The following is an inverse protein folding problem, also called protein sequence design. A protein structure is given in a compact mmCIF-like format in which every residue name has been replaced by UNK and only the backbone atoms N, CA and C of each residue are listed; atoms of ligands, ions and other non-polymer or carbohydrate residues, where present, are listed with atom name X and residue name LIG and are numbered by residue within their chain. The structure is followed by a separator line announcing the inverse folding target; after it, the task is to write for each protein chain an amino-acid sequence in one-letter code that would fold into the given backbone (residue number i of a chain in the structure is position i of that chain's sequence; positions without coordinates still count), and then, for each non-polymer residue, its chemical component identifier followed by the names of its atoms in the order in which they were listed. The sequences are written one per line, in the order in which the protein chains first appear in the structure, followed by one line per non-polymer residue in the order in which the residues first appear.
data_IF_659806683768
#
_entry.id   IF_659806683768
#
_cell.length_a   1.000
_cell.length_b   1.000
_cell.length_c   1.000
_cell.angle_alpha   90.00
_cell.angle_beta   90.00
_cell.angle_gamma   90.00
#
_symmetry.space_group_name_H-M   'P 1'
#
loop_
_entity.id
_entity.type
_entity.pdbx_description
1 polymer ?
#
# COMPACT_ATOMS: atom_id res chain seq x y z
N UNK A 1 13.45 -0.31 12.68
CA UNK A 1 12.40 -0.58 11.48
C UNK A 1 12.19 0.21 10.53
N UNK A 2 12.99 0.04 9.16
CA UNK A 2 12.00 1.13 8.15
C UNK A 2 10.68 1.16 7.92
N UNK A 3 10.29 2.01 7.35
CA UNK A 3 8.92 2.62 7.25
C UNK A 3 8.26 1.14 6.24
N UNK A 4 8.96 0.77 5.49
CA UNK A 4 9.00 -0.29 4.91
C UNK A 4 8.64 -1.73 5.69
N UNK A 5 9.31 -1.98 6.43
CA UNK A 5 9.48 -2.89 7.42
C UNK A 5 8.28 -2.71 8.26
N UNK A 6 7.80 -1.67 8.95
CA UNK A 6 6.22 -1.36 9.75
C UNK A 6 5.28 -1.65 8.87
N UNK A 7 5.09 -1.45 7.61
CA UNK A 7 4.21 -1.79 6.76
C UNK A 7 4.06 -3.10 6.39
N UNK A 8 5.12 -4.09 6.24
CA UNK A 8 4.95 -5.33 6.16
C UNK A 8 4.72 -5.83 7.42
N UNK A 9 5.14 -5.34 8.42
CA UNK A 9 5.04 -6.07 9.54
C UNK A 9 3.32 -5.88 10.13
N UNK A 10 2.99 -4.79 9.75
CA UNK A 10 1.27 -4.48 9.98
C UNK A 10 0.70 -5.15 9.30
N UNK A 11 0.90 -6.05 7.82
CA UNK A 11 0.26 -6.75 6.97
C UNK A 11 0.36 -8.13 7.25
N UNK A 12 1.49 -8.82 7.68
CA UNK A 12 1.97 -10.01 8.02
C UNK A 12 0.79 -10.54 9.39
N UNK A 13 0.84 -9.26 10.46
CA UNK A 13 0.14 -9.36 11.93
C UNK A 13 -1.22 -8.69 11.35
N UNK A 14 -1.74 -8.81 10.56
CA UNK A 14 -3.50 -8.26 9.82
C UNK A 14 -3.58 -6.82 11.08
N UNK A 15 -2.80 -6.25 11.77
CA UNK A 15 -2.96 -5.02 12.43
C UNK A 15 -3.70 -3.74 11.39
N UNK A 16 -4.76 -3.31 11.00
CA UNK A 16 -4.73 -2.41 10.27
C UNK A 16 -4.92 -1.32 11.32
N UNK A 17 -5.09 -1.18 12.31
CA UNK A 17 -4.83 0.00 13.49
C UNK A 17 -3.80 0.25 13.49
N UNK A 18 -2.85 -0.25 13.34
CA UNK A 18 -1.19 -0.30 13.64
C UNK A 18 -0.80 0.35 11.98
N UNK A 19 -1.35 -0.22 10.91
CA UNK A 19 -1.34 0.50 9.49
C UNK A 19 -1.94 1.47 9.49
N UNK A 20 -2.67 1.97 10.07
CA UNK A 20 -3.71 3.39 10.02
C UNK A 20 -3.31 4.34 10.91
N UNK A 21 -2.32 3.95 11.99
CA UNK A 21 -1.41 4.92 12.76
C UNK A 21 -0.59 5.55 11.69
N UNK A 22 0.76 4.77 10.46
CA UNK A 22 1.17 5.13 9.69
C UNK A 22 0.99 5.85 9.00
N UNK A 23 -0.24 6.56 8.62
CA UNK A 23 -0.66 7.37 7.73
C UNK A 23 -0.95 8.43 8.81
N UNK A 24 -0.73 9.53 8.00
CA UNK A 24 -0.91 11.03 8.12
C UNK A 24 -2.22 11.46 8.13
N UNK A 25 -2.87 12.50 9.06
CA UNK A 25 -4.17 12.77 8.69
C UNK A 25 -4.97 13.02 7.61
N UNK A 26 -4.46 13.85 7.16
CA UNK A 26 -4.32 14.15 5.58
C UNK A 26 -3.84 13.25 4.97
N UNK A 27 -4.09 12.11 4.88
CA UNK A 27 -3.58 10.96 4.12
C UNK A 27 -4.14 10.58 2.65
N UNK A 28 -3.43 10.77 1.29
CA UNK A 28 -4.30 10.50 0.38
C UNK A 28 -3.69 9.37 -0.16
N UNK A 29 -4.70 8.39 -0.80
CA UNK A 29 -4.72 6.97 -1.81
C UNK A 29 -5.15 7.72 -3.35
N UNK A 30 -3.77 7.46 -4.08
CA UNK A 30 -4.30 7.55 -5.83
C UNK A 30 -3.86 6.18 -6.24
N UNK A 31 -4.83 6.29 -7.35
CA UNK A 31 -4.69 4.62 -8.13
C UNK A 31 -4.93 5.23 -9.60
N UNK A 32 -3.39 5.76 -9.90
CA UNK A 32 -3.65 6.16 -11.82
C UNK A 32 -4.25 5.36 -12.95
N UNK A 33 -4.48 4.29 -12.43
CA UNK A 33 -5.11 3.28 -13.40
C UNK A 33 -6.64 3.30 -13.41
N UNK A 34 -6.95 3.96 -12.29
CA UNK A 34 -8.80 4.36 -13.01
C UNK A 34 -8.96 6.02 -12.63
N UNK A 35 -7.51 6.50 -12.01
CA UNK A 35 -7.45 8.07 -11.78
C UNK A 35 -8.26 8.65 -10.24
N UNK A 36 -8.44 7.04 -9.65
CA UNK A 36 -8.87 7.31 -8.00
C UNK A 36 -8.60 8.07 -7.03
N UNK A 37 -8.85 9.40 -6.30
CA UNK A 37 -8.52 9.81 -5.30
C UNK A 37 -9.31 9.44 -3.79
N UNK A 38 -8.36 8.83 -2.93
CA UNK A 38 -9.25 8.59 -1.54
C UNK A 38 -8.76 8.93 -0.68
N UNK A 39 -9.47 9.93 0.42
CA UNK A 39 -9.12 10.13 1.81
C UNK A 39 -8.83 9.43 2.31
N UNK A 40 -8.32 9.52 3.87
CA UNK A 40 -7.84 8.82 5.15
C UNK A 40 -8.91 8.04 5.60
N UNK A 41 -9.97 8.86 5.44
CA UNK A 41 -11.45 8.12 6.01
C UNK A 41 -12.31 7.31 4.56
N UNK A 42 -12.24 7.92 3.56
CA UNK A 42 -12.47 6.62 2.52
C UNK A 42 -11.90 5.46 2.31
N UNK A 43 -10.43 5.55 2.88
CA UNK A 43 -9.48 4.22 2.77
C UNK A 43 -9.51 3.43 3.44
N UNK A 44 -10.05 3.75 4.87
CA UNK A 44 -9.98 2.63 6.04
C UNK A 44 -10.66 1.74 5.59
N UNK A 45 -11.99 2.10 5.31
CA UNK A 45 -13.31 0.85 5.61
C UNK A 45 -12.68 -0.29 4.58
N UNK A 46 -12.04 0.49 3.32
CA UNK A 46 -11.43 -0.35 2.38
C UNK A 46 -9.99 -1.60 2.78
N UNK A 47 -9.27 -0.58 3.32
CA UNK A 47 -7.96 -1.60 3.63
C UNK A 47 -8.53 -2.28 4.94
N UNK A 48 -9.56 -2.34 5.88
CA UNK A 48 -10.03 -2.95 6.85
C UNK A 48 -10.49 -4.68 5.98
N UNK A 49 -11.74 -3.65 4.90
CA UNK A 49 -11.96 -5.03 4.29
C UNK A 49 -10.74 -6.12 3.79
N UNK A 50 -9.91 -4.95 2.87
CA UNK A 50 -8.65 -5.98 1.94
C UNK A 50 -7.46 -6.84 3.22
N UNK A 51 -7.16 -5.96 4.17
CA UNK A 51 -6.62 -7.37 4.67
C UNK A 51 -7.40 -7.70 5.79
N UNK A 52 -8.60 -8.00 5.97
CA UNK A 52 -9.26 -9.23 6.09
C UNK A 52 -9.61 -10.68 5.58
N UNK A 53 -9.32 -10.37 4.56
CA UNK A 53 -9.66 -11.03 3.20
C UNK A 53 -8.05 -11.82 2.94
N UNK A 54 -8.59 -12.61 2.57
CA UNK A 54 -7.26 -13.77 1.91
C UNK A 54 -7.63 -14.27 0.20
N UNK A 55 -8.03 -13.17 0.16
CA UNK A 55 -8.52 -13.51 -1.52
C UNK A 55 -7.34 -12.88 -2.42
N UNK A 56 -6.58 -11.62 -1.89
CA UNK A 56 -5.44 -11.33 -2.96
C UNK A 56 -4.22 -11.50 -1.90
N UNK A 57 -3.44 -12.26 -3.17
CA UNK A 57 -1.70 -13.03 -2.56
C UNK A 57 -0.93 -11.90 -3.19
N UNK A 58 0.01 -11.50 -1.98
CA UNK A 58 1.13 -10.84 -1.89
C UNK A 58 2.07 -12.43 -2.87
N UNK A 59 2.65 -12.33 -4.03
CA UNK A 59 3.92 -13.28 -4.09
C UNK A 59 5.52 -12.62 -4.19
N UNK A 60 5.49 -10.90 -3.93
CA UNK A 60 6.37 -10.60 -3.82
C UNK A 60 6.48 -9.10 -3.46
N UNK A 61 7.19 -8.51 -2.88
CA UNK A 61 7.36 -7.45 -2.29
C UNK A 61 8.63 -6.96 -2.00
N UNK A 62 9.25 -5.56 -2.39
CA UNK A 62 10.49 -5.26 -2.02
C UNK A 62 10.75 -3.93 -2.13
N UNK A 63 11.62 -3.86 -1.15
CA UNK A 63 11.89 -2.00 -1.12
C UNK A 63 12.84 -1.74 -2.11
N UNK A 64 12.83 -0.80 -3.27
CA UNK A 64 13.76 -0.29 -4.21
C UNK A 64 14.17 0.84 -3.69
N UNK A 65 13.62 1.73 -3.01
CA UNK A 65 13.81 3.20 -2.26
C UNK A 65 13.33 3.26 -1.18
N UNK A 66 14.06 4.07 0.45
CA UNK A 66 13.51 4.48 1.15
C UNK A 66 14.35 5.75 1.81
N UNK A 67 13.85 6.67 2.35
CA UNK A 67 14.36 7.79 2.95
C UNK A 67 13.32 8.77 3.69
N UNK A 68 13.44 9.39 4.68
CA UNK A 68 12.82 10.29 5.31
C UNK A 68 11.48 11.22 4.25
N UNK A 69 11.70 11.28 3.05
CA UNK A 69 10.89 11.50 2.16
C UNK A 69 10.05 11.04 1.55
N UNK A 70 10.61 9.67 0.93
CA UNK A 70 9.87 8.83 0.18
C UNK A 70 10.36 7.38 0.24
N UNK A 71 9.21 6.77 0.05
CA UNK A 71 9.50 5.00 -0.18
C UNK A 71 8.76 4.69 -1.44
N UNK A 72 9.84 4.18 -2.03
CA UNK A 72 9.49 3.15 -3.42
C UNK A 72 9.69 2.09 -3.13
N UNK A 73 8.06 1.64 -3.47
CA UNK A 73 8.37 -0.38 -3.57
C UNK A 73 7.63 -1.02 -4.83
N UNK A 74 8.24 -2.43 -4.83
CA UNK A 74 7.38 -2.55 -5.91
C UNK A 74 6.98 -4.18 -5.73
N UNK A 75 5.51 -4.66 -6.00
CA UNK A 75 5.03 -5.49 -5.72
C UNK A 75 4.70 -6.74 -6.30
N UNK A 76 3.99 -7.68 -6.66
CA UNK A 76 3.60 -8.82 -7.52
C UNK A 76 2.54 -9.01 -6.89
N UNK A 77 1.36 -9.04 -7.21
CA UNK A 77 -0.16 -9.50 -7.01
C UNK A 77 -0.63 -10.52 -7.70
N UNK A 78 -1.19 -11.81 -7.10
CA UNK A 78 -2.26 -12.15 -7.55
C UNK A 78 -3.63 -12.52 -7.43
N UNK A 79 -4.73 -12.61 -8.11
CA UNK A 79 -5.58 -12.36 -7.72
C UNK A 79 -6.60 -13.88 -7.93
N UNK A 80 -7.60 -13.83 -7.44
CA UNK A 80 -8.47 -15.44 -7.34
C UNK A 80 -8.95 -15.30 -8.55
N UNK A 81 -9.50 -14.42 -9.57
CA UNK A 81 -9.09 -14.85 -10.88
C UNK A 81 -8.59 -15.35 -11.59
N UNK A 82 -7.11 -15.93 -11.28
CA UNK A 82 -6.13 -15.74 -11.91
C UNK A 82 -5.07 -14.85 -12.71
N UNK A 83 -5.48 -13.52 -12.59
CA UNK A 83 -4.85 -12.57 -12.64
C UNK A 83 -3.51 -12.25 -12.29
N UNK A 84 -2.94 -11.19 -12.70
CA UNK A 84 -1.35 -11.12 -11.73
C UNK A 84 -0.87 -9.93 -12.31
N UNK A 85 -0.55 -9.03 -11.57
CA UNK A 85 -0.27 -7.42 -11.80
C UNK A 85 1.14 -7.11 -10.63
N UNK A 86 2.22 -6.38 -11.70
CA UNK A 86 3.21 -5.98 -11.28
C UNK A 86 2.50 -4.23 -10.25
N UNK A 87 2.91 -3.95 -9.68
CA UNK A 87 2.42 -2.72 -8.80
C UNK A 87 3.73 -2.16 -8.65
N UNK A 88 3.83 -0.96 -9.10
CA UNK A 88 4.61 0.47 -8.58
C UNK A 88 3.71 0.93 -7.07
N UNK A 89 4.76 1.04 -6.39
CA UNK A 89 4.26 1.65 -5.17
C UNK A 89 5.20 2.80 -4.61
N UNK A 90 4.57 4.04 -4.39
CA UNK A 90 5.76 5.34 -3.85
C UNK A 90 4.27 6.15 -3.10
N UNK A 91 4.74 6.30 -1.96
CA UNK A 91 4.66 6.90 -0.64
C UNK A 91 5.21 8.23 -0.05
N UNK A 92 4.50 9.33 -0.38
CA UNK A 92 5.30 10.58 0.33
C UNK A 92 4.96 10.36 1.44
N UNK A 93 6.16 10.66 2.21
CA UNK A 93 6.49 10.42 3.78
C UNK A 93 6.79 12.19 4.59
N UNK A 94 6.00 12.59 5.30
CA UNK A 94 6.17 13.69 6.23
C UNK A 94 6.16 13.39 7.30
N UNK A 95 7.28 14.26 8.71
CA UNK A 95 7.00 13.74 9.81
C UNK A 95 7.29 12.40 10.06
N UNK A 96 7.72 11.05 9.69
CA UNK A 96 7.65 9.49 9.48
C UNK A 96 6.16 9.21 9.26
N UNK A 97 5.53 9.88 9.09
CA UNK A 97 4.01 9.56 8.65
C UNK A 97 3.69 9.12 7.13
N UNK A 98 3.28 8.11 6.61
CA UNK A 98 2.18 8.71 5.10
C UNK A 98 2.00 9.71 5.10
N UNK A 99 2.08 10.50 3.80
CA UNK A 99 1.34 11.55 3.61
C UNK A 99 0.15 11.22 1.84
N UNK A 100 1.09 10.18 1.32
CA UNK A 100 0.10 10.10 0.02
C UNK A 100 1.14 8.59 -0.38
N UNK A 101 -0.20 7.84 -0.83
CA UNK A 101 0.20 6.75 -1.79
C UNK A 101 -0.40 6.83 -3.17
N UNK A 102 0.48 6.40 -4.01
CA UNK A 102 0.27 6.28 -5.68
C UNK A 102 0.71 4.98 -6.49
N UNK A 103 -0.24 4.73 -6.76
CA UNK A 103 0.21 3.67 -7.44
C UNK A 103 -0.39 3.42 -8.99
N UNK A 104 0.53 2.25 -9.80
CA UNK A 104 0.47 1.79 -11.29
C UNK A 104 1.01 0.03 -11.10
N UNK A 105 -0.18 0.02 -11.97
CA UNK A 105 -0.30 -1.39 -11.92
C UNK A 105 -0.13 -1.79 -13.18
N UNK A 106 0.56 -2.75 -13.86
CA UNK A 106 0.46 -3.18 -14.96
C UNK A 106 0.36 -4.72 -15.01
N UNK A 107 -0.39 -5.36 -15.91
CA UNK A 107 -0.42 -6.53 -15.98
C UNK A 107 0.11 -7.73 -16.53
N UNK A 108 0.24 -8.48 -15.81
CA UNK A 108 1.76 -9.65 -16.35
C UNK A 108 0.76 -10.80 -16.53
N UNK A 109 1.04 -11.32 -17.92
CA UNK A 109 0.23 -12.19 -18.72
C UNK A 109 0.93 -13.65 -17.99
#
# INVERSE_FOLDING_TARGET
MSLFDKINQTNDDRDVDAYLELLHDDYVFVRHQTGMEMTKADWEPAMRTMMASDALKVETNRCIYENDDILVAHQVMSFPDGTREAVMIVHTVVDGKIKRTETGATPLS
#
